data_IF_690534699874
#
_entry.id   IF_690534699874
#
_cell.length_a   1.000
_cell.length_b   1.000
_cell.length_c   1.000
_cell.angle_alpha   90.00
_cell.angle_beta   90.00
_cell.angle_gamma   90.00
#
_symmetry.space_group_name_H-M   'P 1'
#
loop_
_entity.id
_entity.type
_entity.pdbx_description
1 polymer ?
#
# COMPACT_ATOMS: atom_id res chain seq x y z
N UNK A 1 12.98 20.81 -20.89
CA UNK A 1 12.10 20.42 -20.31
C UNK A 1 11.71 18.89 -20.79
N UNK A 2 12.51 18.55 -21.47
CA UNK A 2 12.12 17.10 -22.78
C UNK A 2 12.27 15.70 -20.77
N UNK A 3 13.35 16.61 -20.28
CA UNK A 3 13.24 15.16 -19.28
C UNK A 3 12.09 14.96 -18.44
N UNK A 4 11.05 15.97 -17.80
CA UNK A 4 10.14 15.56 -17.33
C UNK A 4 9.28 15.34 -17.78
N UNK A 5 8.96 15.38 -19.26
CA UNK A 5 7.71 14.47 -19.82
C UNK A 5 7.53 13.17 -20.01
N UNK A 6 8.31 12.46 -19.92
CA UNK A 6 8.21 10.82 -19.52
C UNK A 6 7.83 10.17 -18.27
N UNK A 7 8.36 10.80 -17.36
CA UNK A 7 7.86 11.05 -15.88
C UNK A 7 6.44 11.39 -15.71
N UNK A 8 6.02 12.71 -16.36
CA UNK A 8 4.49 13.03 -16.09
C UNK A 8 3.45 11.66 -16.98
N UNK A 9 4.27 12.00 -17.95
CA UNK A 9 3.10 10.48 -18.63
C UNK A 9 2.74 9.19 -18.25
N UNK A 10 4.19 8.94 -17.05
CA UNK A 10 4.05 7.53 -16.42
C UNK A 10 3.53 7.69 -14.76
N UNK A 11 3.40 9.06 -14.40
CA UNK A 11 3.05 9.40 -13.46
C UNK A 11 1.93 9.38 -12.99
N UNK A 12 1.29 9.67 -14.00
CA UNK A 12 -0.63 10.21 -14.05
C UNK A 12 -1.47 9.34 -14.18
N UNK A 13 -0.99 8.16 -14.89
CA UNK A 13 -1.91 6.50 -15.12
C UNK A 13 -1.48 5.91 -13.46
N UNK A 14 -0.24 6.11 -12.95
CA UNK A 14 0.14 5.28 -11.47
C UNK A 14 -0.83 6.13 -10.63
N UNK A 15 -1.21 7.35 -10.41
CA UNK A 15 -1.40 7.94 -9.39
C UNK A 15 -2.95 7.78 -9.58
N UNK A 16 -3.84 7.73 -10.96
CA UNK A 16 -4.87 7.28 -11.12
C UNK A 16 -5.36 6.21 -10.58
N UNK A 17 -4.34 4.85 -11.14
CA UNK A 17 -4.47 3.57 -10.69
C UNK A 17 -4.83 3.86 -8.97
N UNK A 18 -3.88 4.55 -8.39
CA UNK A 18 -3.44 4.47 -6.92
C UNK A 18 -4.78 4.68 -5.88
N UNK A 19 -5.92 5.76 -6.61
CA UNK A 19 -6.25 6.35 -6.38
C UNK A 19 -8.13 5.39 -6.31
N UNK A 20 -8.08 4.45 -7.27
CA UNK A 20 -8.96 3.48 -7.47
C UNK A 20 -8.89 2.59 -6.55
N UNK A 21 -7.44 1.82 -6.37
CA UNK A 21 -7.00 1.19 -5.37
C UNK A 21 -7.66 1.65 -3.97
N UNK A 22 -7.39 3.01 -3.27
CA UNK A 22 -7.67 3.42 -2.11
C UNK A 22 -9.24 3.64 -1.96
N UNK A 23 -9.95 4.15 -3.40
CA UNK A 23 -11.47 3.82 -3.24
C UNK A 23 -11.76 2.46 -2.51
N UNK A 24 -11.14 1.40 -3.42
CA UNK A 24 -11.46 -0.22 -2.97
C UNK A 24 -11.06 -0.55 -1.96
N UNK A 25 -10.12 0.06 -0.98
CA UNK A 25 -9.90 -0.20 -0.14
C UNK A 25 -10.59 -0.02 1.18
N UNK A 26 -10.98 1.65 1.19
CA UNK A 26 -12.74 1.91 2.23
C UNK A 26 -13.76 1.63 1.52
N UNK A 27 -13.90 0.84 0.61
CA UNK A 27 -15.39 0.11 0.28
C UNK A 27 -15.09 -1.33 0.98
N UNK A 28 -13.60 -2.02 1.11
CA UNK A 28 -13.58 -3.33 1.68
C UNK A 28 -13.67 -2.91 3.20
N UNK A 29 -13.10 -1.90 3.53
CA UNK A 29 -13.12 -1.60 4.78
C UNK A 29 -14.47 -1.50 5.38
N UNK A 30 -15.22 -0.54 4.95
CA UNK A 30 -17.18 -0.64 4.61
C UNK A 30 -17.71 -1.90 5.00
N UNK A 31 -17.31 -2.85 4.46
CA UNK A 31 -17.53 -4.40 4.22
C UNK A 31 -17.41 -5.01 5.77
N UNK A 32 -16.61 -4.24 6.09
CA UNK A 32 -15.76 -4.88 7.59
C UNK A 32 -16.69 -4.46 8.65
N UNK A 33 -17.25 -3.13 8.31
CA UNK A 33 -18.36 -2.20 9.13
C UNK A 33 -17.59 -1.45 10.01
N UNK A 34 -16.36 -1.02 9.33
CA UNK A 34 -15.66 0.17 9.92
C UNK A 34 -15.85 1.78 8.20
N UNK A 35 -16.77 2.32 8.70
CA UNK A 35 -16.98 3.71 8.31
C UNK A 35 -15.83 4.26 7.96
N UNK A 36 -15.17 4.81 6.71
CA UNK A 36 -14.21 5.90 6.43
C UNK A 36 -14.83 7.12 5.29
N UNK A 37 -14.45 7.97 5.60
CA UNK A 37 -14.76 9.16 4.33
C UNK A 37 -13.48 8.72 3.59
N UNK A 38 -14.30 8.56 2.15
CA UNK A 38 -13.70 8.83 1.15
C UNK A 38 -12.15 9.65 0.49
N UNK A 39 -12.88 10.80 1.13
CA UNK A 39 -12.09 12.24 0.44
C UNK A 39 -11.05 12.15 1.47
N UNK A 40 -10.98 11.93 2.89
CA UNK A 40 -10.42 11.84 4.29
C UNK A 40 -8.77 11.39 3.80
N UNK A 41 -9.64 9.70 3.26
CA UNK A 41 -8.59 8.39 3.05
C UNK A 41 -7.65 8.98 1.74
N UNK A 42 -7.85 9.66 0.73
CA UNK A 42 -7.40 9.94 -0.50
C UNK A 42 -6.45 11.02 -0.42
N UNK A 43 -6.90 12.05 0.96
CA UNK A 43 -5.93 13.21 1.06
C UNK A 43 -5.00 12.90 1.74
N UNK A 44 -5.24 11.89 3.11
CA UNK A 44 -3.97 11.09 3.21
C UNK A 44 -2.97 10.47 2.83
N UNK A 45 -3.79 9.52 1.70
CA UNK A 45 -2.98 8.96 1.05
C UNK A 45 -2.08 9.94 0.21
N UNK A 46 -2.65 11.17 -0.22
CA UNK A 46 -2.06 11.75 -0.84
C UNK A 46 -0.70 12.69 -0.65
N UNK A 47 -1.25 13.02 0.69
CA UNK A 47 0.29 13.49 1.64
C UNK A 47 0.79 12.63 1.82
N UNK A 48 0.65 11.22 2.35
CA UNK A 48 1.94 9.86 2.86
C UNK A 48 2.40 10.01 1.83
N UNK A 49 2.40 10.71 0.22
CA UNK A 49 3.10 10.16 -0.50
C UNK A 49 4.08 11.44 -1.01
N UNK A 50 3.50 12.77 -0.37
CA UNK A 50 4.46 13.54 -0.75
C UNK A 50 5.68 13.91 0.15
N UNK A 51 5.26 13.39 1.35
CA UNK A 51 5.87 12.77 2.75
C UNK A 51 7.02 11.90 2.03
N UNK A 52 7.16 11.26 1.66
CA UNK A 52 7.83 10.03 1.31
C UNK A 52 8.29 10.45 0.39
N UNK A 53 7.84 11.54 -0.59
CA UNK A 53 9.13 11.35 -1.87
C UNK A 53 9.91 12.87 -1.20
N UNK A 54 9.88 13.30 -0.78
CA UNK A 54 10.87 14.31 0.22
C UNK A 54 11.56 13.03 0.97
N UNK A 55 11.13 11.94 0.89
CA UNK A 55 12.86 11.11 2.07
C UNK A 55 13.01 10.20 1.09
N UNK A 56 12.62 10.14 -0.97
CA UNK A 56 13.44 9.71 -1.56
C UNK A 56 13.13 8.69 -1.95
N UNK A 57 11.03 8.35 -1.52
CA UNK A 57 10.44 7.10 -2.10
C UNK A 57 9.49 7.39 -3.59
N UNK A 58 10.15 6.36 -4.35
CA UNK A 58 9.79 6.29 -5.43
C UNK A 58 8.11 5.59 -5.23
N UNK A 59 7.78 5.24 -4.08
CA UNK A 59 6.57 4.42 -4.27
C UNK A 59 5.37 5.35 -4.11
N UNK A 60 4.33 5.57 -5.18
CA UNK A 60 3.10 5.61 -4.14
C UNK A 60 2.80 5.02 -2.95
N UNK A 61 1.91 5.83 -1.90
CA UNK A 61 1.78 5.22 -0.19
C UNK A 61 0.58 4.73 -1.33
N UNK A 62 -0.11 3.46 -0.34
CA UNK A 62 -1.76 3.17 -0.63
C UNK A 62 -2.02 2.74 0.80
N UNK A 63 -3.59 3.46 0.75
CA UNK A 63 -4.76 2.42 1.68
C UNK A 63 -4.59 1.16 2.16
N UNK A 64 -4.72 0.70 3.28
CA UNK A 64 -4.54 -0.73 3.58
C UNK A 64 -5.55 -1.52 3.00
N UNK A 65 -5.01 -2.33 2.21
CA UNK A 65 -5.73 -3.22 0.97
C UNK A 65 -6.27 -4.85 2.30
N UNK A 66 -5.58 -5.40 3.29
CA UNK A 66 -5.91 -6.29 4.28
C UNK A 66 -6.94 -5.57 5.33
N UNK A 67 -7.47 -4.83 5.55
CA UNK A 67 -8.33 -4.05 6.65
C UNK A 67 -9.01 -5.25 7.12
N UNK A 68 -10.01 -5.83 6.66
CA UNK A 68 -10.93 -6.59 6.35
C UNK A 68 -10.27 -8.05 7.34
N UNK A 69 -8.86 -8.60 6.66
CA UNK A 69 -8.52 -9.60 6.90
C UNK A 69 -7.53 -9.32 8.42
N UNK A 70 -6.96 -8.03 8.47
CA UNK A 70 -6.79 -7.70 10.16
C UNK A 70 -7.30 -7.30 11.11
N UNK A 71 -9.14 -6.67 11.12
CA UNK A 71 -10.05 -6.83 11.80
C UNK A 71 -10.06 -7.85 12.42
N UNK A 72 -10.49 -8.76 11.26
CA UNK A 72 -11.19 -10.58 11.63
C UNK A 72 -10.04 -10.96 12.43
N UNK A 73 -8.95 -10.71 12.66
CA UNK A 73 -7.57 -10.83 13.64
C UNK A 73 -7.79 -10.23 14.96
N UNK A 74 -8.83 -9.40 15.23
CA UNK A 74 -8.81 -8.01 16.37
C UNK A 74 -8.02 -7.44 16.39
N UNK A 75 -7.01 -6.95 15.11
CA UNK A 75 -5.96 -5.60 14.77
C UNK A 75 -7.08 -4.06 15.29
N UNK A 76 -6.34 -3.62 16.15
CA UNK A 76 -7.02 -2.10 16.67
C UNK A 76 -5.66 -1.36 15.62
N UNK A 77 -6.11 0.11 16.19
CA UNK A 77 -5.90 1.40 15.65
C UNK A 77 -4.13 0.92 15.94
N UNK A 78 -3.92 0.95 17.12
CA UNK A 78 -2.65 0.86 17.94
C UNK A 78 -1.64 -0.29 17.13
N UNK A 79 -2.22 -1.23 16.33
CA UNK A 79 -1.00 -1.77 15.73
C UNK A 79 -0.50 -1.34 15.06
N UNK A 80 -1.18 -0.35 13.49
CA UNK A 80 -0.72 0.34 12.62
C UNK A 80 0.17 1.63 13.56
N UNK A 81 -0.14 2.25 14.06
CA UNK A 81 0.97 3.09 14.80
C UNK A 81 2.03 2.73 15.72
N UNK A 82 2.00 1.25 16.24
CA UNK A 82 3.42 0.64 16.80
C UNK A 82 3.91 0.29 15.48
N UNK A 83 3.61 -0.20 14.33
CA UNK A 83 4.38 -0.39 13.07
C UNK A 83 4.86 0.89 12.47
N UNK A 84 4.26 1.82 12.52
CA UNK A 84 4.82 3.39 11.99
C UNK A 84 6.06 3.62 13.07
N UNK A 85 6.34 3.51 13.96
CA UNK A 85 6.90 3.60 14.81
C UNK A 85 8.29 2.69 15.37
N UNK A 86 7.78 1.53 15.15
CA UNK A 86 9.18 0.68 14.80
C UNK A 86 9.87 0.81 13.33
N UNK A 87 9.15 0.88 12.22
CA UNK A 87 9.89 0.73 11.47
C UNK A 87 10.22 2.47 10.57
N UNK A 88 10.03 3.34 11.50
CA UNK A 88 10.61 4.93 11.21
C UNK A 88 12.26 4.39 11.57
N UNK A 89 12.82 4.12 12.98
CA UNK A 89 14.02 4.01 13.17
C UNK A 89 14.66 2.96 12.36
N UNK A 90 14.08 1.61 12.17
CA UNK A 90 14.62 0.88 11.10
C UNK A 90 14.99 1.00 9.59
N UNK A 91 14.39 2.32 9.27
CA UNK A 91 14.51 2.82 7.80
C UNK A 91 15.43 3.71 8.37
N UNK A 92 15.88 4.80 8.95
CA UNK A 92 16.58 5.58 9.22
C UNK A 92 18.01 5.31 9.40
N UNK A 93 18.27 3.74 10.43
CA UNK A 93 19.20 3.08 10.40
C UNK A 93 20.13 2.53 9.33
N UNK A 94 18.72 2.40 8.15
CA UNK A 94 19.41 1.54 7.33
C UNK A 94 19.28 -0.27 7.85
N UNK A 95 18.99 -0.55 8.94
CA UNK A 95 18.86 -2.10 9.41
C UNK A 95 17.98 -2.59 8.12
N UNK A 96 16.72 -2.26 7.54
CA UNK A 96 16.13 -2.59 6.67
C UNK A 96 16.98 -3.29 5.77
N UNK A 97 17.79 -2.95 5.01
CA UNK A 97 19.20 -3.12 3.89
C UNK A 97 19.71 -4.36 4.36
N UNK A 98 20.30 -4.66 5.75
CA UNK A 98 20.88 -5.79 5.78
C UNK A 98 19.67 -6.53 6.36
N UNK A 99 18.59 -6.50 6.70
CA UNK A 99 17.26 -7.74 6.70
C UNK A 99 16.57 -8.18 5.18
N UNK A 100 16.79 -6.72 4.64
CA UNK A 100 16.29 -7.57 3.05
C UNK A 100 17.85 -8.73 1.98
N UNK A 101 18.84 -8.33 2.82
CA UNK A 101 19.88 -8.76 1.90
C UNK A 101 19.87 -10.61 2.95
N UNK A 102 19.44 -10.59 3.96
CA UNK A 102 19.04 -12.01 4.49
C UNK A 102 17.89 -12.76 3.74
N UNK A 103 17.01 -12.21 3.10
CA UNK A 103 15.81 -12.81 3.07
C UNK A 103 15.85 -12.64 1.26
N UNK A 104 16.44 -14.13 1.23
CA UNK A 104 16.32 -14.71 -0.64
C UNK A 104 15.32 -14.11 -1.16
N UNK A 105 15.44 -13.43 -2.32
CA UNK A 105 14.43 -12.95 -3.47
C UNK A 105 13.85 -14.07 -3.51
N UNK A 106 14.31 -15.30 -4.06
CA UNK A 106 13.26 -16.82 -4.20
C UNK A 106 11.82 -16.25 -3.43
N UNK A 107 11.63 -16.15 -2.11
CA UNK A 107 11.04 -16.26 -0.93
C UNK A 107 9.67 -15.22 -1.33
N UNK A 108 10.06 -14.23 -2.40
CA UNK A 108 9.14 -13.44 -2.65
C UNK A 108 8.38 -13.36 -3.88
N UNK A 109 8.65 -14.51 -4.57
CA UNK A 109 7.77 -15.32 -5.91
C UNK A 109 6.49 -15.66 -5.13
N UNK A 110 6.86 -16.59 -4.42
CA UNK A 110 5.59 -17.31 -4.14
C UNK A 110 4.37 -16.59 -3.55
N UNK A 111 4.72 -15.38 -2.77
CA UNK A 111 3.51 -14.97 -2.07
C UNK A 111 2.97 -14.17 -3.80
N UNK A 112 3.53 -13.26 -4.17
CA UNK A 112 3.26 -12.34 -5.31
C UNK A 112 2.35 -13.58 -6.28
N UNK A 113 2.41 -14.82 -6.52
CA UNK A 113 1.71 -15.75 -7.50
C UNK A 113 -0.21 -15.84 -6.93
N UNK A 114 0.58 -16.09 -5.14
CA UNK A 114 -0.55 -16.46 -4.43
C UNK A 114 -1.75 -14.95 -4.79
N UNK A 115 -1.61 -14.08 -4.44
CA UNK A 115 -2.12 -12.48 -4.46
C UNK A 115 -2.80 -12.80 -5.84
N UNK A 116 -1.85 -13.28 -7.21
CA UNK A 116 -2.73 -12.83 -8.19
C UNK A 116 -3.65 -14.08 -9.02
N UNK A 117 -3.40 -15.49 -8.17
CA UNK A 117 -4.29 -16.15 -7.80
C UNK A 117 -5.88 -16.10 -7.31
N UNK A 118 -5.70 -15.51 -5.89
CA UNK A 118 -7.00 -15.16 -5.43
C UNK A 118 -7.52 -13.80 -6.26
N UNK A 119 -6.96 -13.55 -6.95
CA UNK A 119 -7.53 -11.95 -7.78
C UNK A 119 -8.04 -12.54 -8.89
N UNK A 120 -7.31 -13.51 -9.69
CA UNK A 120 -8.39 -14.46 -10.55
C UNK A 120 -9.13 -14.79 -10.45
N UNK A 121 -9.20 -15.72 -9.14
CA UNK A 121 -10.46 -16.76 -8.81
C UNK A 121 -11.34 -15.75 -8.47
N UNK A 122 -11.22 -14.49 -7.83
CA UNK A 122 -12.16 -13.78 -7.62
C UNK A 122 -12.88 -12.90 -8.63
N UNK A 123 -12.60 -12.92 -9.72
CA UNK A 123 -12.97 -12.34 -10.99
C UNK A 123 -13.50 -13.33 -11.78
N UNK A 124 -13.27 -14.71 -11.50
CA UNK A 124 -14.26 -15.99 -12.14
C UNK A 124 -15.50 -16.11 -11.51
N UNK A 125 -15.46 -15.71 -10.68
CA UNK A 125 -16.95 -16.36 -9.78
C UNK A 125 -17.86 -15.18 -10.08
N UNK A 126 -17.16 -13.79 -11.00
CA UNK A 126 -18.42 -12.91 -11.06
C UNK A 126 -19.06 -12.99 -12.76
N UNK A 127 -18.73 -14.12 -13.30
CA UNK A 127 -19.22 -14.62 -14.79
C UNK A 127 -20.45 -15.89 -14.62
#
# INVERSE_FOLDING_TARGET
MDEIMPYLSTTIPTAVANAIVTIQCVESARQAGDFYPTQEAMFADGIGTLISSFCGSILSMTTYIGHPAMKKMGAKQGYSLVNGVVFLPLCFFGINALIMSLVAIVAINPIIVSFKKIIIACSLERF
#
